data_IF_670359284064
#
_entry.id   IF_670359284064
#
_cell.length_a   1.000
_cell.length_b   1.000
_cell.length_c   1.000
_cell.angle_alpha   90.00
_cell.angle_beta   90.00
_cell.angle_gamma   90.00
#
_symmetry.space_group_name_H-M   'P 1'
#
loop_
_entity.id
_entity.type
_entity.pdbx_description
1 polymer ?
#
# COMPACT_ATOMS: atom_id res chain seq x y z
N UNK A 1 -10.87 -81.93 49.09
CA UNK A 1 -10.98 -80.40 48.37
C UNK A 1 -9.46 -79.78 48.35
N UNK A 2 -8.72 -79.80 47.19
CA UNK A 2 -7.67 -79.19 47.11
C UNK A 2 -6.93 -78.13 45.98
N UNK A 3 -7.74 -76.98 45.61
CA UNK A 3 -7.02 -76.30 43.87
C UNK A 3 -6.38 -75.19 44.65
N UNK A 4 -5.56 -75.41 43.52
CA UNK A 4 -4.46 -74.46 42.77
C UNK A 4 -4.02 -72.71 43.39
N UNK A 5 -2.57 -73.16 43.21
CA UNK A 5 -1.91 -71.70 43.13
C UNK A 5 -0.60 -72.32 42.41
N UNK A 6 -0.50 -71.38 41.08
CA UNK A 6 0.12 -71.73 39.82
C UNK A 6 1.68 -71.19 39.91
N UNK A 7 2.63 -71.94 39.16
CA UNK A 7 3.94 -71.33 39.35
C UNK A 7 4.27 -70.50 38.52
N UNK A 8 5.40 -69.87 38.66
CA UNK A 8 6.46 -69.34 38.17
C UNK A 8 7.59 -67.93 38.24
N UNK A 9 8.80 -68.68 38.55
CA UNK A 9 9.96 -67.34 38.58
C UNK A 9 10.88 -67.80 37.04
N UNK A 10 11.56 -66.77 37.10
CA UNK A 10 12.46 -66.42 36.35
C UNK A 10 11.91 -66.53 34.14
N UNK A 11 12.67 -65.30 33.97
CA UNK A 11 13.22 -64.67 32.72
C UNK A 11 13.58 -64.05 31.58
N UNK A 12 14.29 -63.03 31.59
CA UNK A 12 15.33 -62.44 30.52
C UNK A 12 14.18 -61.34 29.64
N UNK A 13 14.90 -60.70 29.48
CA UNK A 13 15.02 -60.17 27.77
C UNK A 13 15.87 -58.71 28.07
N UNK A 14 17.37 -58.39 28.03
CA UNK A 14 18.01 -57.06 27.58
C UNK A 14 17.22 -56.58 26.36
N UNK A 15 16.52 -55.66 26.28
CA UNK A 15 16.07 -55.18 25.15
C UNK A 15 16.24 -54.02 24.42
N UNK A 16 17.15 -53.96 23.23
CA UNK A 16 17.78 -52.46 23.28
C UNK A 16 16.64 -51.81 22.75
N UNK A 17 16.30 -50.73 23.78
CA UNK A 17 15.77 -49.61 23.28
C UNK A 17 16.58 -49.27 21.98
N UNK A 18 16.41 -49.48 20.75
CA UNK A 18 16.50 -48.65 19.61
C UNK A 18 15.77 -47.29 20.54
N UNK A 19 16.55 -46.24 20.30
CA UNK A 19 15.91 -44.95 19.83
C UNK A 19 15.52 -45.15 18.92
N UNK A 20 14.07 -44.89 18.55
CA UNK A 20 13.51 -44.58 17.65
C UNK A 20 13.05 -42.93 17.76
N UNK A 21 14.15 -42.79 16.36
CA UNK A 21 14.48 -41.38 16.17
C UNK A 21 13.17 -40.52 15.76
N UNK A 22 12.56 -39.91 17.37
CA UNK A 22 11.64 -38.76 17.16
C UNK A 22 11.67 -38.27 16.15
N UNK A 23 10.92 -37.61 15.15
CA UNK A 23 11.21 -37.29 14.24
C UNK A 23 11.17 -35.88 14.58
N UNK A 24 12.05 -34.96 14.62
CA UNK A 24 12.92 -33.98 15.20
C UNK A 24 11.66 -32.88 14.76
N UNK A 25 10.58 -32.82 15.82
CA UNK A 25 9.06 -32.21 15.48
C UNK A 25 10.12 -30.65 14.84
N UNK A 26 9.69 -30.53 13.34
CA UNK A 26 10.28 -29.50 12.63
C UNK A 26 9.64 -27.89 13.20
N UNK A 27 10.35 -27.50 14.55
CA UNK A 27 9.98 -26.12 15.44
C UNK A 27 10.52 -25.45 14.30
N UNK A 28 9.59 -24.63 13.35
CA UNK A 28 9.43 -23.97 12.50
C UNK A 28 9.57 -22.19 13.52
N UNK A 29 10.24 -21.71 13.07
CA UNK A 29 10.47 -20.43 14.01
C UNK A 29 9.73 -19.48 13.18
N UNK A 30 8.57 -18.79 13.93
CA UNK A 30 7.57 -18.01 14.15
C UNK A 30 8.51 -16.73 13.86
N UNK A 31 9.07 -16.00 13.03
CA UNK A 31 9.21 -14.46 13.02
C UNK A 31 8.03 -13.75 12.87
N UNK A 32 7.54 -12.76 13.66
CA UNK A 32 7.18 -11.68 14.26
C UNK A 32 7.24 -10.63 13.87
N UNK A 33 7.01 -9.69 12.68
CA UNK A 33 7.36 -8.51 11.87
C UNK A 33 6.09 -7.33 12.44
N UNK A 34 6.69 -6.24 12.67
CA UNK A 34 5.52 -4.79 12.85
C UNK A 34 5.94 -4.07 11.53
N UNK A 35 5.28 -3.60 10.65
CA UNK A 35 4.84 -2.97 9.61
C UNK A 35 3.63 -1.74 9.75
N UNK A 36 4.02 -0.84 9.48
CA UNK A 36 3.55 0.60 9.63
C UNK A 36 3.28 1.18 8.23
N UNK A 37 2.40 1.50 7.72
CA UNK A 37 1.98 2.44 6.45
C UNK A 37 1.24 3.11 6.72
N UNK A 38 1.89 4.52 6.00
CA UNK A 38 1.45 6.01 6.01
C UNK A 38 1.15 6.09 5.19
N UNK A 39 -0.15 6.70 4.87
CA UNK A 39 -0.39 7.36 3.34
C UNK A 39 -1.19 8.46 3.27
N UNK A 40 -1.69 9.52 2.36
CA UNK A 40 -2.55 10.23 1.57
C UNK A 40 -2.72 10.85 0.87
N UNK A 41 -3.52 11.44 0.43
CA UNK A 41 -3.88 11.47 -0.84
C UNK A 41 -4.64 13.10 -1.24
N UNK A 42 -4.48 13.26 -2.39
CA UNK A 42 -5.34 15.05 -2.85
C UNK A 42 -5.04 15.86 -1.78
N UNK A 43 -3.49 16.30 -1.76
CA UNK A 43 -3.26 17.37 -1.24
C UNK A 43 -2.92 18.39 -1.52
N UNK A 44 -3.35 18.56 -2.90
CA UNK A 44 -3.90 20.01 -3.80
C UNK A 44 -2.63 20.49 -3.66
N UNK A 45 -1.33 20.88 -3.42
CA UNK A 45 -0.46 22.18 -3.48
C UNK A 45 -1.01 22.94 -1.69
N UNK A 46 -1.52 22.38 -1.06
CA UNK A 46 -1.61 22.93 0.06
C UNK A 46 -0.56 22.32 0.98
N UNK A 47 0.46 23.46 1.13
CA UNK A 47 1.92 22.91 1.60
C UNK A 47 2.07 23.82 3.26
N UNK A 48 1.12 25.07 3.36
CA UNK A 48 0.68 25.84 4.86
C UNK A 48 -0.16 25.03 5.45
N UNK A 49 0.06 25.27 6.26
CA UNK A 49 -1.46 25.63 7.59
C UNK A 49 -2.76 26.83 7.63
N UNK A 50 -3.33 25.94 7.33
CA UNK A 50 -4.99 26.88 7.05
C UNK A 50 -4.77 28.03 8.88
N UNK A 51 -4.79 28.98 8.44
CA UNK A 51 -5.18 30.14 9.06
C UNK A 51 -6.18 29.76 10.58
N UNK A 52 -5.88 29.88 11.25
CA UNK A 52 -6.87 29.90 12.78
C UNK A 52 -8.09 30.09 12.92
N UNK A 53 -8.41 31.14 11.88
CA UNK A 53 -9.66 31.40 11.78
C UNK A 53 -10.33 30.86 10.11
N UNK A 54 -9.80 29.92 9.34
CA UNK A 54 -10.06 29.60 8.39
C UNK A 54 -11.61 28.35 8.70
N UNK A 55 -12.90 28.96 8.34
CA UNK A 55 -13.81 28.65 8.41
C UNK A 55 -14.29 27.67 8.19
N UNK A 56 -13.55 25.98 7.56
CA UNK A 56 -13.66 24.87 7.59
C UNK A 56 -12.70 24.14 8.04
N UNK A 57 -11.47 24.20 8.25
CA UNK A 57 -10.34 23.91 8.39
C UNK A 57 -9.43 25.10 9.41
N UNK A 58 -9.73 25.03 10.49
CA UNK A 58 -9.00 26.18 11.38
C UNK A 58 -7.75 25.89 12.01
N UNK A 59 -6.52 26.10 11.85
CA UNK A 59 -5.28 25.59 12.07
C UNK A 59 -5.20 24.48 11.88
N UNK A 60 -5.74 24.04 10.58
CA UNK A 60 -5.49 22.80 10.63
C UNK A 60 -4.13 22.50 9.21
N UNK A 61 -3.86 21.13 8.71
CA UNK A 61 -3.27 20.83 7.58
C UNK A 61 -1.49 21.30 7.74
N UNK A 62 -0.69 21.75 7.07
CA UNK A 62 0.74 22.18 7.00
C UNK A 62 1.34 20.94 6.29
N UNK A 63 2.49 21.05 5.48
CA UNK A 63 3.54 20.14 5.61
C UNK A 63 3.98 20.38 6.30
N UNK A 64 4.53 20.92 7.34
CA UNK A 64 5.78 20.79 8.55
C UNK A 64 4.84 20.36 9.69
N UNK A 65 3.75 20.26 10.17
CA UNK A 65 2.91 19.65 10.90
C UNK A 65 2.99 18.00 10.62
N UNK A 66 3.17 17.61 9.20
CA UNK A 66 3.02 16.26 8.34
C UNK A 66 4.47 16.11 8.99
N UNK A 67 4.97 16.25 8.17
CA UNK A 67 6.64 16.17 8.42
C UNK A 67 7.53 15.43 9.91
N UNK A 68 6.87 16.43 10.68
CA UNK A 68 7.51 16.57 12.26
C UNK A 68 6.38 15.25 12.82
N UNK A 69 4.76 14.79 12.72
CA UNK A 69 4.49 13.35 12.60
C UNK A 69 4.81 12.26 12.19
N UNK A 70 5.36 12.60 10.73
CA UNK A 70 5.89 11.30 10.13
C UNK A 70 7.35 11.20 10.84
N UNK A 71 8.31 11.70 11.15
CA UNK A 71 9.75 11.65 11.79
C UNK A 71 8.89 11.44 12.96
N UNK A 72 8.46 11.50 13.57
CA UNK A 72 7.86 10.97 14.97
C UNK A 72 7.87 9.31 15.50
N UNK A 73 6.75 9.13 13.94
CA UNK A 73 6.51 7.82 14.04
C UNK A 73 7.97 7.03 13.37
N UNK A 74 8.74 7.44 12.69
CA UNK A 74 9.70 6.88 11.98
C UNK A 74 10.58 6.36 13.24
N UNK A 75 10.98 7.45 14.38
CA UNK A 75 11.94 7.26 15.30
C UNK A 75 10.95 6.09 16.32
N UNK A 76 9.86 6.04 16.44
CA UNK A 76 9.11 4.38 16.93
C UNK A 76 8.74 3.45 16.50
N UNK A 77 9.05 3.33 15.13
CA UNK A 77 8.55 2.31 14.48
C UNK A 77 9.88 1.64 13.51
N UNK A 78 10.20 0.87 13.85
CA UNK A 78 11.38 0.21 12.94
C UNK A 78 11.50 -0.08 11.48
N UNK A 79 9.66 -0.01 11.01
CA UNK A 79 9.52 -0.57 9.43
C UNK A 79 8.32 0.15 8.77
N UNK A 80 9.02 1.45 8.37
CA UNK A 80 7.66 2.61 7.87
C UNK A 80 7.69 2.39 6.21
N UNK A 81 6.73 2.10 5.97
CA UNK A 81 6.31 3.08 4.26
C UNK A 81 5.33 3.97 4.45
N UNK A 82 5.31 5.07 3.25
CA UNK A 82 4.85 6.35 3.06
C UNK A 82 4.34 6.55 1.52
N UNK A 83 3.30 6.50 1.56
CA UNK A 83 2.40 6.54 0.42
C UNK A 83 1.60 7.73 0.10
N UNK A 84 1.55 7.73 -1.33
CA UNK A 84 0.51 8.71 -1.69
C UNK A 84 -0.37 8.55 -3.21
N UNK A 85 -1.77 8.42 -2.85
CA UNK A 85 -2.26 8.15 -4.37
C UNK A 85 -2.47 9.27 -4.78
N UNK A 86 -2.22 10.44 -5.07
CA UNK A 86 -1.91 11.33 -6.09
C UNK A 86 -2.74 12.47 -5.73
N UNK A 87 -2.87 13.11 -7.08
CA UNK A 87 -3.31 14.77 -6.95
C UNK A 87 -2.65 15.48 -5.61
N UNK A 88 -1.47 15.26 -6.02
CA UNK A 88 -0.44 16.49 -5.09
C UNK A 88 -0.57 17.82 -5.63
N UNK A 89 -0.74 17.80 -7.04
CA UNK A 89 -0.66 19.20 -7.57
C UNK A 89 -1.95 19.83 -7.45
N UNK A 90 -1.96 20.91 -8.25
CA UNK A 90 -3.21 21.91 -8.67
C UNK A 90 -3.70 21.69 -6.97
N UNK A 91 -4.15 23.44 -6.48
CA UNK A 91 -4.91 24.01 -5.58
C UNK A 91 -4.64 25.06 -4.77
N UNK A 92 -3.24 25.57 -4.74
CA UNK A 92 -2.72 27.00 -3.98
C UNK A 92 -1.70 28.01 -5.19
N UNK A 93 -1.35 28.86 -4.70
CA UNK A 93 -0.87 29.68 -5.87
C UNK A 93 0.57 29.00 -5.51
N UNK A 94 1.15 28.10 -5.08
CA UNK A 94 2.12 27.91 -5.10
C UNK A 94 2.73 26.74 -6.50
N UNK A 95 1.25 25.96 -6.63
CA UNK A 95 1.30 25.18 -8.27
C UNK A 95 1.37 25.87 -9.11
N UNK A 96 0.77 27.57 -9.23
CA UNK A 96 0.82 28.50 -9.92
C UNK A 96 2.02 28.70 -10.26
N UNK A 97 2.59 29.32 -9.58
CA UNK A 97 4.39 30.25 -9.42
C UNK A 97 5.24 28.81 -9.65
N UNK A 98 5.35 27.64 -9.05
CA UNK A 98 6.09 26.96 -9.01
C UNK A 98 5.91 25.38 -9.78
N UNK A 99 5.09 25.31 -10.58
CA UNK A 99 4.37 24.07 -11.50
C UNK A 99 4.98 22.96 -10.61
N UNK A 100 4.87 22.39 -9.30
CA UNK A 100 5.16 20.89 -8.94
C UNK A 100 6.29 20.92 -8.27
N UNK A 101 7.38 21.69 -8.54
CA UNK A 101 8.50 21.96 -7.86
C UNK A 101 8.01 21.74 -5.90
N UNK A 102 7.96 22.80 -5.52
CA UNK A 102 7.76 23.07 -4.14
C UNK A 102 7.12 21.64 -3.57
N UNK A 103 5.90 20.75 -4.17
CA UNK A 103 5.42 19.84 -3.98
C UNK A 103 6.31 18.66 -3.84
N UNK A 104 6.80 18.15 -4.69
CA UNK A 104 8.07 17.14 -4.77
C UNK A 104 9.34 17.32 -4.33
N UNK A 105 9.42 18.89 -3.94
CA UNK A 105 11.04 18.75 -2.46
C UNK A 105 10.06 18.79 -1.57
N UNK A 106 9.06 18.75 -0.89
CA UNK A 106 8.22 19.33 0.29
C UNK A 106 8.32 17.37 1.04
N UNK A 107 7.55 17.02 -0.53
CA UNK A 107 7.53 15.05 -0.05
C UNK A 107 8.49 14.36 -0.63
N UNK A 108 9.68 14.77 -0.90
CA UNK A 108 10.86 14.64 -1.07
C UNK A 108 11.98 13.80 0.42
N UNK A 109 11.44 15.66 1.11
CA UNK A 109 12.41 15.69 2.23
C UNK A 109 11.35 15.06 3.32
N UNK A 110 9.98 14.42 3.45
CA UNK A 110 9.08 13.51 4.20
C UNK A 110 9.87 12.49 3.54
N UNK A 111 10.58 12.27 2.59
CA UNK A 111 10.53 11.12 2.45
C UNK A 111 9.49 9.75 1.78
N UNK A 112 8.26 9.99 1.18
CA UNK A 112 7.84 9.26 0.65
C UNK A 112 8.61 8.43 -0.17
N UNK A 113 7.81 7.14 0.22
CA UNK A 113 8.18 5.92 -0.66
C UNK A 113 7.96 5.29 -2.12
N UNK A 114 6.83 6.08 -2.38
CA UNK A 114 6.48 5.90 -4.11
C UNK A 114 4.85 6.95 -4.05
N UNK A 115 4.39 7.00 -5.14
CA UNK A 115 3.15 7.71 -5.22
C UNK A 115 2.83 7.13 -6.03
N UNK A 116 1.48 7.45 -6.35
CA UNK A 116 0.45 7.11 -7.60
C UNK A 116 0.33 8.59 -8.74
N UNK A 117 -0.62 8.09 -10.04
CA UNK A 117 -0.82 9.79 -10.65
C UNK A 117 -1.91 9.75 -10.55
N UNK A 118 -2.63 10.78 -10.18
CA UNK A 118 -4.21 11.37 -10.22
C UNK A 118 -4.09 12.29 -11.40
N UNK A 119 -5.55 13.03 -11.06
CA UNK A 119 -5.42 13.63 -13.35
C UNK A 119 -5.26 14.87 -12.95
N UNK A 120 -4.79 15.70 -11.62
CA UNK A 120 -4.14 17.26 -11.62
C UNK A 120 -2.98 16.91 -11.87
N UNK A 121 -2.38 15.99 -11.83
CA UNK A 121 -0.80 15.86 -12.29
C UNK A 121 -0.67 16.00 -12.98
N UNK A 122 -2.15 16.46 -14.72
CA UNK A 122 -1.71 16.31 -15.99
C UNK A 122 -2.24 17.88 -16.34
N UNK A 123 -2.57 18.85 -15.55
CA UNK A 123 -3.16 19.60 -15.53
C UNK A 123 -2.16 21.22 -16.22
N UNK A 124 -0.94 20.96 -15.85
CA UNK A 124 -0.27 22.03 -16.58
C UNK A 124 0.99 21.04 -18.20
N UNK A 125 -0.12 19.96 -18.57
CA UNK A 125 0.86 19.03 -19.26
C UNK A 125 2.23 18.27 -19.55
N UNK A 126 1.84 17.28 -20.06
CA UNK A 126 2.85 16.22 -19.78
C UNK A 126 4.42 16.71 -19.37
N UNK A 127 4.34 17.65 -20.41
CA UNK A 127 6.40 18.31 -20.71
C UNK A 127 6.12 19.01 -19.41
N UNK A 128 5.32 19.67 -18.63
CA UNK A 128 5.84 20.15 -17.48
C UNK A 128 5.92 19.15 -16.51
N UNK A 129 4.76 18.16 -16.15
CA UNK A 129 5.22 17.27 -15.29
C UNK A 129 6.81 16.52 -15.37
N UNK A 130 6.77 16.26 -16.76
CA UNK A 130 8.46 15.48 -16.87
C UNK A 130 9.62 16.45 -16.10
N UNK A 131 9.42 17.37 -16.66
CA UNK A 131 10.33 18.42 -15.82
C UNK A 131 10.56 18.44 -14.84
N UNK A 132 9.51 18.44 -14.03
CA UNK A 132 9.33 18.47 -12.32
C UNK A 132 9.64 17.67 -11.81
N UNK A 133 9.04 16.28 -11.98
CA UNK A 133 9.54 15.43 -11.52
C UNK A 133 11.28 14.82 -11.01
N UNK A 134 11.91 15.43 -11.76
CA UNK A 134 13.21 15.83 -11.43
C UNK A 134 13.56 16.27 -9.96
N UNK A 135 12.61 16.81 -9.33
CA UNK A 135 12.62 17.30 -7.84
C UNK A 135 11.80 16.03 -6.97
N UNK A 136 11.50 15.03 -7.48
CA UNK A 136 10.94 13.55 -6.93
C UNK A 136 12.00 12.74 -6.17
N UNK A 137 12.39 12.69 -4.83
CA UNK A 137 13.32 11.64 -4.46
C UNK A 137 12.44 10.05 -4.47
N UNK A 138 11.40 9.92 -4.66
CA UNK A 138 10.79 9.07 -4.98
C UNK A 138 10.06 8.73 -6.47
N UNK A 139 10.13 7.28 -6.48
CA UNK A 139 9.16 6.94 -8.01
C UNK A 139 7.90 7.20 -7.91
N UNK A 140 7.04 7.60 -9.47
CA UNK A 140 5.82 7.04 -9.45
C UNK A 140 5.39 6.46 -9.72
N UNK A 141 4.17 5.14 -9.51
CA UNK A 141 4.01 4.22 -9.85
C UNK A 141 2.25 4.14 -10.40
N UNK A 142 2.56 4.16 -11.53
CA UNK A 142 1.33 4.01 -12.46
C UNK A 142 1.56 2.62 -13.42
N UNK A 143 0.22 1.75 -13.56
CA UNK A 143 0.31 0.52 -13.99
C UNK A 143 -0.86 0.58 -15.25
N UNK A 144 -1.29 1.72 -15.50
CA UNK A 144 -2.69 1.41 -16.48
C UNK A 144 -2.70 2.44 -17.44
N UNK A 145 -1.89 3.36 -17.10
CA UNK A 145 -1.49 4.41 -18.20
C UNK A 145 -0.30 4.24 -19.08
N UNK A 146 -0.21 4.01 -20.54
CA UNK A 146 0.54 3.74 -21.31
C UNK A 146 1.44 4.91 -21.79
N UNK A 147 2.54 5.83 -21.26
CA UNK A 147 3.39 6.61 -21.86
C UNK A 147 4.01 6.17 -22.95
N UNK A 148 4.03 5.57 -23.77
CA UNK A 148 4.81 5.49 -24.75
C UNK A 148 5.11 6.04 -25.83
N UNK A 149 6.03 7.34 -26.09
CA UNK A 149 5.73 7.99 -27.16
C UNK A 149 5.39 9.40 -27.02
N UNK A 150 5.53 9.54 -25.31
CA UNK A 150 5.24 10.78 -24.39
C UNK A 150 5.84 11.30 -23.64
N UNK A 151 6.13 12.67 -23.21
CA UNK A 151 7.28 13.16 -22.26
C UNK A 151 7.52 12.55 -20.68
N UNK A 152 6.51 11.31 -20.56
CA UNK A 152 6.50 10.36 -19.31
C UNK A 152 7.11 9.33 -19.69
N UNK A 153 7.85 8.59 -21.16
CA UNK A 153 8.37 7.46 -21.42
C UNK A 153 9.20 6.89 -20.10
N UNK A 154 9.25 5.87 -19.97
CA UNK A 154 10.28 5.82 -18.35
C UNK A 154 10.71 7.01 -17.75
N UNK A 155 9.52 7.66 -16.97
CA UNK A 155 9.62 8.19 -16.24
C UNK A 155 8.44 7.58 -14.73
N UNK A 156 7.95 6.51 -15.02
CA UNK A 156 6.88 5.74 -14.08
C UNK A 156 7.45 4.22 -14.10
N UNK A 157 7.00 3.98 -12.69
CA UNK A 157 7.39 2.37 -12.71
C UNK A 157 5.88 1.32 -12.69
N UNK A 158 5.39 0.58 -13.61
CA UNK A 158 4.76 -0.21 -13.33
C UNK A 158 4.25 -0.75 -11.60
N UNK A 159 5.30 -1.11 -11.08
CA UNK A 159 5.50 -1.83 -9.82
C UNK A 159 6.67 -1.66 -8.97
N UNK A 160 6.26 -1.39 -8.03
CA UNK A 160 7.94 -1.21 -7.35
C UNK A 160 7.87 -2.63 -6.05
N UNK A 161 9.01 -3.16 -5.58
CA UNK A 161 8.84 -3.91 -4.57
C UNK A 161 9.43 -3.57 -3.36
N UNK A 162 9.15 -3.34 -2.03
CA UNK A 162 10.13 -2.87 -0.96
C UNK A 162 10.01 -4.43 0.04
N UNK A 163 11.25 -4.59 0.67
CA UNK A 163 11.11 -5.68 1.39
C UNK A 163 11.84 -4.97 3.36
N UNK A 164 10.63 -4.88 4.26
CA UNK A 164 11.02 -4.44 5.74
C UNK A 164 11.13 -5.86 6.18
N UNK A 165 11.94 -5.74 7.16
CA UNK A 165 12.12 -7.26 8.37
C UNK A 165 12.11 -8.37 7.53
N UNK A 166 12.46 -8.32 6.60
CA UNK A 166 11.88 -9.77 5.34
C UNK A 166 10.48 -10.03 4.99
N UNK A 167 10.10 -9.09 5.12
CA UNK A 167 8.50 -8.81 4.82
C UNK A 167 8.52 -8.12 3.47
N UNK A 168 8.44 -8.97 2.19
CA UNK A 168 7.96 -8.42 0.44
C UNK A 168 6.81 -8.16 0.44
N UNK A 169 6.93 -6.44 -0.14
CA UNK A 169 5.40 -5.41 -0.12
C UNK A 169 5.43 -5.36 -1.64
N UNK A 170 4.43 -5.61 -2.52
CA UNK A 170 4.49 -5.40 -3.83
C UNK A 170 3.00 -3.74 -4.10
N UNK A 171 3.73 -2.94 -4.93
CA UNK A 171 3.25 -2.02 -4.84
C UNK A 171 2.72 -1.73 -6.34
N UNK A 172 1.70 -1.60 -6.70
CA UNK A 172 1.30 -1.33 -8.30
C UNK A 172 0.36 0.00 -8.17
N UNK A 173 0.49 0.85 -9.02
CA UNK A 173 -0.88 2.00 -9.20
C UNK A 173 -1.75 2.12 -10.25
N UNK A 174 -2.95 2.66 -10.06
CA UNK A 174 -3.83 2.67 -11.01
C UNK A 174 -4.61 3.99 -10.83
N UNK A 175 -4.34 4.78 -11.79
CA UNK A 175 -4.83 6.20 -12.33
C UNK A 175 -6.42 6.10 -13.01
N UNK A 176 -6.63 7.48 -12.89
CA UNK A 176 -8.55 7.34 -13.30
C UNK A 176 -8.28 7.64 -15.11
N UNK A 177 -10.04 7.11 -15.54
CA UNK A 177 -10.13 7.79 -16.97
C UNK A 177 -10.16 9.21 -16.68
N UNK A 178 -8.81 9.94 -18.13
CA UNK A 178 -8.90 11.13 -18.20
C UNK A 178 -9.56 11.71 -18.75
N UNK A 179 -10.37 11.34 -19.89
CA UNK A 179 -11.44 11.89 -20.67
C UNK A 179 -12.61 12.50 -19.69
N UNK A 180 -12.80 13.62 -20.21
CA UNK A 180 -14.15 14.23 -19.73
C UNK A 180 -13.84 14.84 -17.70
N UNK A 181 -12.26 14.74 -17.37
CA UNK A 181 -11.96 15.61 -16.35
C UNK A 181 -11.00 16.22 -16.67
N UNK A 182 -10.02 16.12 -17.83
CA UNK A 182 -8.71 17.00 -18.28
C UNK A 182 -8.76 17.08 -19.53
N UNK A 183 -8.53 18.73 -19.85
CA UNK A 183 -7.94 18.20 -21.60
C UNK A 183 -7.51 17.41 -22.15
N UNK A 184 -7.82 16.72 -23.35
CA UNK A 184 -7.13 16.10 -23.60
C UNK A 184 -5.95 16.33 -24.72
N UNK A 185 -5.75 18.08 -24.84
CA UNK A 185 -3.79 18.49 -25.13
C UNK A 185 -2.99 18.31 -23.89
N UNK A 186 -3.75 18.13 -22.78
CA UNK A 186 -2.69 18.01 -21.50
C UNK A 186 -1.90 16.76 -21.18
N UNK A 187 -2.70 15.81 -21.74
CA UNK A 187 -2.38 13.73 -21.18
C UNK A 187 -2.00 13.76 -22.65
N UNK A 188 -2.22 14.59 -23.81
CA UNK A 188 -1.46 14.01 -25.12
C UNK A 188 -1.62 12.39 -25.78
N UNK A 189 -0.83 11.78 -26.06
CA UNK A 189 -1.09 10.20 -26.52
C UNK A 189 -0.58 9.17 -25.19
N UNK A 190 -1.38 9.72 -24.12
CA UNK A 190 -0.97 8.72 -23.02
C UNK A 190 -2.62 7.81 -23.07
N UNK A 191 -2.11 6.42 -23.35
CA UNK A 191 -3.61 5.65 -23.17
C UNK A 191 -4.06 5.13 -21.81
N UNK A 192 -4.96 4.87 -22.00
CA UNK A 192 -5.67 4.39 -20.73
C UNK A 192 -6.18 3.21 -20.91
N UNK A 193 -5.48 2.38 -20.03
CA UNK A 193 -5.73 0.54 -19.71
C UNK A 193 -6.67 0.72 -18.84
N UNK A 194 -7.46 -0.45 -19.40
CA UNK A 194 -8.56 -0.86 -18.05
C UNK A 194 -8.05 -1.20 -17.00
N UNK A 195 -8.71 -0.55 -15.75
CA UNK A 195 -7.86 -0.56 -14.38
C UNK A 195 -7.89 -1.96 -13.38
N UNK A 196 -9.24 -2.83 -14.23
CA UNK A 196 -9.39 -4.22 -13.48
C UNK A 196 -8.70 -5.11 -14.04
N UNK A 197 -8.74 -5.43 -15.53
CA UNK A 197 -7.70 -6.09 -16.15
C UNK A 197 -6.46 -5.52 -15.45
N UNK A 198 -5.73 -4.08 -15.58
CA UNK A 198 -4.32 -4.04 -14.97
C UNK A 198 -4.40 -4.41 -13.30
N UNK A 199 -5.61 -4.58 -13.04
CA UNK A 199 -5.28 -4.70 -11.41
C UNK A 199 -5.23 -6.49 -10.98
N UNK A 200 -5.89 -7.16 -11.96
CA UNK A 200 -5.62 -8.73 -11.97
C UNK A 200 -4.34 -8.91 -12.39
N UNK A 201 -3.88 -8.48 -13.43
CA UNK A 201 -2.04 -8.63 -13.95
C UNK A 201 -1.47 -8.36 -12.66
N UNK A 202 -1.08 -7.33 -12.23
CA UNK A 202 -0.19 -6.82 -11.41
C UNK A 202 -0.34 -7.69 -10.18
N UNK A 203 -1.75 -7.93 -9.62
CA UNK A 203 -1.92 -8.43 -8.04
C UNK A 203 -1.65 -9.84 -8.55
N UNK A 204 -1.58 -10.40 -9.70
CA UNK A 204 -0.83 -12.09 -10.05
C UNK A 204 0.00 -11.67 -9.98
N UNK A 205 1.24 -10.92 -11.05
CA UNK A 205 2.50 -11.28 -10.88
C UNK A 205 3.22 -10.46 -9.74
N UNK A 206 2.60 -9.65 -8.63
CA UNK A 206 2.99 -9.91 -7.42
C UNK A 206 3.54 -10.71 -6.59
N UNK A 207 1.72 -11.11 -6.67
CA UNK A 207 1.34 -12.04 -5.37
C UNK A 207 2.18 -13.71 -5.95
N UNK A 208 2.08 -14.27 -7.15
CA UNK A 208 1.89 -15.28 -7.15
C UNK A 208 3.41 -15.88 -8.09
N UNK A 209 4.31 -14.78 -8.70
CA UNK A 209 5.79 -14.83 -8.90
C UNK A 209 6.35 -14.39 -8.92
N UNK A 210 6.08 -12.66 -8.05
CA UNK A 210 7.28 -11.87 -7.26
C UNK A 210 7.37 -12.57 -5.91
N UNK A 211 6.41 -13.39 -5.12
CA UNK A 211 6.24 -14.02 -3.92
C UNK A 211 6.19 -12.97 -2.93
N UNK A 212 5.66 -12.00 -3.61
CA UNK A 212 4.97 -10.59 -2.39
C UNK A 212 4.33 -11.32 -1.50
N UNK A 213 4.39 -11.32 0.30
CA UNK A 213 3.68 -11.70 1.39
C UNK A 213 2.66 -10.66 1.22
N UNK A 214 2.65 -9.22 0.80
CA UNK A 214 1.54 -8.37 0.78
C UNK A 214 1.69 -7.53 -0.55
N UNK A 215 0.82 -7.04 -1.47
CA UNK A 215 0.31 -6.47 -2.20
C UNK A 215 -0.80 -5.51 -2.00
N UNK A 216 0.07 -4.17 -2.02
CA UNK A 216 -0.73 -2.62 -2.00
C UNK A 216 -1.16 -2.08 -3.70
N UNK A 217 -2.52 -1.82 -3.58
CA UNK A 217 -2.95 -0.76 -4.55
C UNK A 217 -2.94 0.76 -4.26
N UNK A 218 -2.03 1.52 -5.04
CA UNK A 218 -2.44 2.87 -4.80
C UNK A 218 -2.98 3.23 -5.70
N UNK A 219 -4.62 3.96 -5.40
CA UNK A 219 -5.37 4.11 -6.30
C UNK A 219 -5.93 5.60 -6.45
N UNK A 220 -6.12 5.96 -7.62
CA UNK A 220 -6.51 7.15 -7.75
C UNK A 220 -8.09 7.36 -8.40
N UNK A 221 -8.46 6.05 -8.54
CA UNK A 221 -9.94 5.55 -9.09
C UNK A 221 -10.86 6.46 -8.28
N UNK A 222 -11.03 6.98 -7.31
CA UNK A 222 -11.79 7.30 -6.01
C UNK A 222 -12.82 6.25 -5.83
N UNK A 223 -12.88 6.53 -4.51
CA UNK A 223 -13.53 5.38 -3.03
C UNK A 223 -14.55 4.43 -3.90
N UNK A 224 -15.44 5.11 -4.10
CA UNK A 224 -16.81 4.95 -4.45
C UNK A 224 -17.76 5.77 -5.48
N UNK A 225 -18.69 5.25 -6.40
CA UNK A 225 -19.61 5.83 -7.34
C UNK A 225 -21.02 5.14 -7.16
N UNK A 226 -22.08 6.02 -7.33
CA UNK A 226 -23.30 5.83 -7.93
C UNK A 226 -23.72 4.87 -9.09
N UNK A 227 -22.97 5.23 -9.95
CA UNK A 227 -22.63 4.69 -11.69
C UNK A 227 -21.85 3.24 -11.59
N UNK A 228 -21.59 3.10 -12.96
CA UNK A 228 -21.08 1.48 -12.89
C UNK A 228 -19.23 1.68 -12.98
N UNK A 229 -19.07 2.92 -12.86
CA UNK A 229 -17.01 3.85 -12.88
C UNK A 229 -16.70 2.68 -12.25
N UNK A 230 -15.29 2.17 -12.76
CA UNK A 230 -14.52 1.11 -11.81
C UNK A 230 -14.10 2.17 -10.35
N UNK A 231 -14.23 1.69 -9.63
CA UNK A 231 -13.65 2.59 -8.21
C UNK A 231 -13.25 1.48 -7.14
N UNK A 232 -12.55 2.07 -6.30
CA UNK A 232 -11.35 1.50 -5.20
C UNK A 232 -12.38 -0.05 -4.29
N UNK A 233 -13.85 0.71 -4.42
CA UNK A 233 -14.50 -0.59 -3.66
C UNK A 233 -14.89 -1.82 -4.59
N UNK A 234 -15.41 -1.62 -6.09
CA UNK A 234 -15.15 -2.35 -6.95
C UNK A 234 -13.87 -3.52 -7.18
N UNK A 235 -12.94 -2.59 -6.98
CA UNK A 235 -11.79 -3.21 -7.42
C UNK A 235 -11.56 -4.21 -5.79
N UNK A 236 -11.75 -4.11 -5.14
CA UNK A 236 -11.83 -4.84 -3.75
C UNK A 236 -12.68 -5.95 -4.26
N UNK A 237 -13.82 -5.83 -3.95
CA UNK A 237 -14.55 -6.89 -4.49
C UNK A 237 -14.68 -8.06 -5.25
N UNK A 238 -14.14 -7.59 -6.71
CA UNK A 238 -13.85 -8.11 -7.91
C UNK A 238 -12.68 -8.85 -7.89
N UNK A 239 -11.44 -8.33 -7.36
CA UNK A 239 -10.49 -8.35 -7.79
C UNK A 239 -9.52 -9.93 -6.86
N UNK A 240 -8.40 -10.26 -6.79
CA UNK A 240 -7.75 -11.60 -6.41
C UNK A 240 -6.53 -10.59 -5.33
N UNK A 241 -6.06 -11.57 -4.78
CA UNK A 241 -4.74 -11.33 -4.23
C UNK A 241 -3.94 -10.07 -4.20
N UNK A 242 -4.89 -8.94 -3.75
CA UNK A 242 -4.81 -7.45 -2.90
C UNK A 242 -5.18 -7.46 -1.93
N UNK A 243 -4.28 -6.83 -1.26
CA UNK A 243 -4.00 -6.89 0.69
C UNK A 243 -4.87 -5.46 0.56
N UNK A 244 -4.36 -4.42 0.14
CA UNK A 244 -4.28 -3.24 0.60
C UNK A 244 -4.84 -2.47 -0.31
N UNK A 245 -5.69 -1.57 -0.43
CA UNK A 245 -6.01 -0.37 -1.44
C UNK A 245 -5.76 1.15 -1.04
N UNK A 246 -5.00 1.90 -1.17
CA UNK A 246 -4.83 3.13 -0.69
C UNK A 246 -5.60 4.05 -1.72
N UNK A 247 -5.96 4.84 -1.76
CA UNK A 247 -7.29 5.80 -2.21
C UNK A 247 -7.09 6.75 -2.27
N UNK A 248 -7.70 8.02 -3.42
CA UNK A 248 -7.81 9.12 -3.93
C UNK A 248 -8.74 9.55 -4.23
N UNK A 249 -8.87 10.44 -4.97
CA UNK A 249 -9.74 11.43 -6.08
C UNK A 249 -11.10 11.98 -5.46
N UNK A 250 -11.95 10.93 -4.38
CA UNK A 250 -12.96 11.18 -4.24
C UNK A 250 -13.13 12.25 -3.05
N UNK A 251 -12.04 12.50 -2.35
CA UNK A 251 -11.80 13.70 -1.38
C UNK A 251 -12.22 12.75 -0.17
N UNK A 252 -12.41 11.42 0.34
CA UNK A 252 -13.74 10.41 1.12
C UNK A 252 -12.63 10.64 2.51
N UNK A 253 -13.22 11.17 3.68
CA UNK A 253 -12.46 11.02 5.08
C UNK A 253 -13.25 9.75 5.55
N UNK A 254 -12.20 8.44 5.44
CA UNK A 254 -12.51 7.30 6.14
C UNK A 254 -11.92 7.05 7.62
N UNK A 255 -12.52 7.03 8.68
CA UNK A 255 -12.06 7.22 9.57
C UNK A 255 -12.13 6.10 10.36
N UNK A 256 -11.82 4.64 9.83
CA UNK A 256 -11.01 3.74 9.71
C UNK A 256 -10.96 2.69 8.24
N UNK A 257 -10.36 2.25 7.99
CA UNK A 257 -10.32 1.36 6.85
C UNK A 257 -11.73 0.20 7.11
N UNK A 258 -12.20 0.20 5.60
CA UNK A 258 -12.83 -0.05 5.07
C UNK A 258 -12.81 -1.56 5.18
N UNK A 259 -13.40 -3.03 5.49
CA UNK A 259 -13.13 -4.27 4.85
C UNK A 259 -14.26 -4.75 4.06
N UNK A 260 -13.52 -4.93 2.72
CA UNK A 260 -14.50 -6.31 1.68
C UNK A 260 -13.49 -7.19 1.85
N UNK A 261 -14.82 -8.07 1.20
CA UNK A 261 -14.01 -9.64 0.99
C UNK A 261 -14.54 -9.72 -0.84
N UNK A 262 -13.12 -10.04 -1.18
CA UNK A 262 -12.56 -10.07 -2.42
C UNK A 262 -13.33 -11.63 -3.09
N UNK A 263 -12.72 -11.87 -4.52
CA UNK A 263 -13.77 -12.94 -5.13
C UNK A 263 -13.28 -14.10 -4.66
N UNK A 264 -12.43 -14.14 -4.00
CA UNK A 264 -11.98 -15.38 -3.32
C UNK A 264 -12.35 -15.77 -1.92
N UNK A 265 -12.93 -14.43 -1.61
CA UNK A 265 -13.44 -14.45 -0.36
C UNK A 265 -12.19 -14.11 0.75
N UNK A 266 -11.53 -13.46 0.38
CA UNK A 266 -10.30 -12.73 1.39
C UNK A 266 -10.42 -11.39 1.73
N UNK A 267 -9.83 -10.68 3.06
CA UNK A 267 -9.97 -9.62 3.09
C UNK A 267 -9.02 -8.84 2.80
N UNK A 268 -10.03 -7.76 2.25
CA UNK A 268 -8.92 -6.68 1.27
C UNK A 268 -9.15 -5.39 2.15
N UNK A 269 -8.56 -4.47 2.54
CA UNK A 269 -8.75 -3.30 3.10
C UNK A 269 -8.67 -1.99 1.95
N UNK A 270 -9.64 -0.99 2.70
CA UNK A 270 -9.59 0.04 1.44
C UNK A 270 -9.37 1.21 2.61
N UNK A 271 -8.75 2.43 2.07
CA UNK A 271 -8.30 3.71 2.72
C UNK A 271 -8.45 4.75 1.89
N UNK A 272 -8.97 5.69 3.02
CA UNK A 272 -8.36 7.27 1.92
C UNK A 272 -8.01 8.15 3.42
N UNK A 273 -7.40 8.98 2.84
CA UNK A 273 -7.33 10.16 3.97
C UNK A 273 -7.89 11.56 3.75
N UNK A 274 -9.16 11.82 2.82
CA UNK A 274 -10.04 13.33 2.74
C UNK A 274 -8.94 13.71 1.60
N UNK A 275 -8.26 15.08 1.95
CA UNK A 275 -8.07 16.00 0.79
C UNK A 275 -7.18 17.11 1.69
N UNK A 276 -6.03 17.63 0.71
CA UNK A 276 -5.88 19.56 1.59
C UNK A 276 -4.79 18.83 2.47
N UNK A 277 -3.87 17.60 2.55
CA UNK A 277 -2.90 17.57 3.29
C UNK A 277 -3.45 17.15 5.16
N UNK A 278 -4.84 17.75 5.66
CA UNK A 278 -5.18 17.81 6.69
C UNK A 278 -4.96 16.13 7.90
N UNK A 279 -4.59 15.15 7.37
CA UNK A 279 -4.90 14.01 8.24
C UNK A 279 -3.88 13.23 7.58
N UNK A 280 -2.92 12.58 7.73
CA UNK A 280 -2.54 11.63 7.23
C UNK A 280 -2.78 10.00 7.67
N UNK A 281 -3.32 9.32 7.00
CA UNK A 281 -3.46 7.38 7.80
C UNK A 281 -2.31 7.03 7.78
N UNK A 282 -2.50 6.40 8.77
CA UNK A 282 -1.89 5.25 9.64
C UNK A 282 -2.10 3.91 9.79
N UNK A 283 -1.81 2.92 9.07
CA UNK A 283 -1.92 1.46 9.04
C UNK A 283 -1.01 0.76 9.59
N UNK A 284 -0.99 -0.33 10.91
CA UNK A 284 -0.18 -0.96 11.68
C UNK A 284 -0.79 -2.51 11.37
N UNK A 285 0.45 -3.12 10.78
CA UNK A 285 -0.18 -4.51 10.51
C UNK A 285 1.28 -5.37 11.45
N UNK A 286 1.04 -6.46 11.70
CA UNK A 286 1.74 -7.48 12.42
C UNK A 286 1.34 -8.54 11.69
N UNK A 287 2.84 -8.98 10.92
CA UNK A 287 2.77 -10.25 10.06
C UNK A 287 3.79 -11.31 10.43
N UNK A 288 2.99 -12.24 10.92
CA UNK A 288 3.94 -13.81 11.29
C UNK A 288 4.32 -14.26 10.10
N UNK A 289 5.66 -14.83 9.72
CA UNK A 289 6.37 -15.39 9.48
C UNK A 289 7.45 -16.69 9.92
N UNK A 290 6.41 -17.50 8.87
CA UNK A 290 6.84 -19.18 9.68
C UNK A 290 8.00 -19.47 8.91
N UNK A 291 8.95 -19.94 9.09
CA UNK A 291 10.37 -20.70 8.30
C UNK A 291 10.33 -21.85 8.43
N UNK A 292 10.15 -22.29 7.23
CA UNK A 292 10.07 -23.97 7.06
C UNK A 292 11.79 -23.95 6.72
N UNK A 293 12.31 -24.74 7.38
CA UNK A 293 13.36 -25.75 6.98
C UNK A 293 13.86 -25.82 5.18
N UNK A 294 12.59 -26.44 4.94
CA UNK A 294 12.34 -26.45 3.27
C UNK A 294 12.18 -25.36 2.40
N UNK A 295 12.98 -24.27 2.96
CA UNK A 295 12.86 -23.25 1.55
C UNK A 295 11.43 -22.30 1.07
N UNK A 296 10.73 -22.72 1.97
CA UNK A 296 9.25 -22.41 1.54
C UNK A 296 8.20 -21.78 2.77
N UNK A 297 8.23 -19.75 2.36
CA UNK A 297 7.95 -19.60 3.26
C UNK A 297 6.82 -18.44 3.22
N UNK A 298 6.11 -19.11 4.53
CA UNK A 298 4.71 -19.00 4.41
C UNK A 298 4.49 -17.63 5.42
N UNK A 299 3.64 -16.81 5.09
CA UNK A 299 3.40 -15.33 5.69
C UNK A 299 1.92 -15.73 5.91
N UNK A 300 1.40 -14.83 7.41
CA UNK A 300 0.13 -14.96 7.89
C UNK A 300 0.00 -13.61 8.34
N UNK A 301 -0.69 -12.18 7.36
CA UNK A 301 -0.35 -11.52 8.02
C UNK A 301 -2.25 -11.48 8.80
N UNK A 302 -2.14 -10.73 10.00
CA UNK A 302 -2.89 -10.11 11.05
C UNK A 302 -2.61 -8.65 11.46
N UNK A 303 -3.90 -8.24 10.92
CA UNK A 303 -3.86 -6.65 10.97
C UNK A 303 -4.48 -6.50 12.65
N UNK A 304 -3.60 -5.21 13.09
CA UNK A 304 -3.92 -5.00 14.59
C UNK A 304 -4.44 -3.77 13.86
N UNK A 305 -5.61 -3.40 13.55
CA UNK A 305 -5.90 -1.72 13.60
C UNK A 305 -6.23 -0.56 14.33
N UNK A 306 -4.99 0.11 14.55
CA UNK A 306 -5.45 1.45 14.90
C UNK A 306 -5.18 2.37 13.64
N UNK A 307 -6.29 2.67 13.44
CA UNK A 307 -6.19 3.85 12.35
C UNK A 307 -6.22 5.49 13.33
N UNK A 308 -5.37 6.09 13.48
CA UNK A 308 -5.16 7.11 13.99
C UNK A 308 -5.23 8.44 12.80
N UNK A 309 -5.90 9.41 12.53
CA UNK A 309 -5.62 10.34 11.51
C UNK A 309 -5.06 11.14 12.13
N UNK A 310 -3.75 11.64 11.81
CA UNK A 310 -2.37 12.35 12.91
C UNK A 310 -2.69 13.96 12.09
#
# INVERSE_FOLDING_TARGET
MNRRGFIKTAAGVTGYLTAVGLPLTALAKKKTVKLTILHSNDIHSHIDKYPDNDPKYPGLGGAARKAAAIKKIRESEEHVLLFDAGDMLQGSPYYNLYKGEVEFKVMSDMGYDGVTIGNHEFDNGLEQLSKQMVHAKFPFISSNYDFTGTPLEGKTLRYKIYEKGGIKIGVFGLGIELDGLVNSKMYGNTKFNDPMATAAEMSYLLKKRKKCDMVICLSHLGYRYDSKKISDHVIAIKSKNIDLIIGGHTHTYLDKPIRYKNSDGKEVLVCQAGCYGIRIGRLDYVIVKKIMRDASQTSRIKILNKTSHI
#
